data_IF_465732458529
#
_entry.id   IF_465732458529
#
_cell.length_a   1.000
_cell.length_b   1.000
_cell.length_c   1.000
_cell.angle_alpha   90.00
_cell.angle_beta   90.00
_cell.angle_gamma   90.00
#
_symmetry.space_group_name_H-M   'P 1'
#
loop_
_entity.id
_entity.type
_entity.pdbx_description
1 polymer ?
#
# COMPACT_ATOMS: atom_id res chain seq x y z
N UNK A 1 31.24 11.31 12.29
CA UNK A 1 30.84 9.93 12.28
C UNK A 1 30.49 9.50 10.97
N UNK A 2 31.25 8.72 10.33
CA UNK A 2 31.12 8.22 8.80
C UNK A 2 29.85 7.89 8.58
N UNK A 3 28.35 9.00 7.79
CA UNK A 3 27.25 8.39 7.49
C UNK A 3 27.27 7.00 6.58
N UNK A 4 27.20 5.89 7.23
CA UNK A 4 26.70 4.48 7.15
C UNK A 4 25.71 4.33 6.52
N UNK A 5 25.97 4.34 5.46
CA UNK A 5 24.01 3.93 4.63
C UNK A 5 24.53 2.26 4.58
N UNK A 6 23.06 1.48 4.68
CA UNK A 6 23.07 0.52 4.56
C UNK A 6 22.93 -0.21 2.88
N UNK A 7 23.76 -1.56 2.79
CA UNK A 7 24.71 -1.79 1.74
C UNK A 7 23.79 -2.94 1.27
N UNK A 8 22.76 -3.24 2.03
CA UNK A 8 22.40 -4.70 2.28
C UNK A 8 20.75 -4.46 2.69
N UNK A 9 20.09 -5.90 2.31
CA UNK A 9 18.49 -5.59 2.80
C UNK A 9 18.80 -7.57 2.96
N UNK A 10 18.05 -7.89 3.94
CA UNK A 10 17.46 -9.65 4.57
C UNK A 10 17.02 -9.20 5.49
N UNK A 11 16.63 -10.63 5.52
CA UNK A 11 15.57 -10.75 7.10
C UNK A 11 13.96 -10.06 7.09
N UNK A 12 12.80 -10.52 6.21
CA UNK A 12 11.66 -9.65 6.72
C UNK A 12 11.30 -9.74 8.01
N UNK A 13 10.74 -8.56 8.61
CA UNK A 13 10.19 -8.85 9.72
C UNK A 13 9.33 -7.81 10.51
N UNK A 14 8.53 -7.85 11.29
CA UNK A 14 7.80 -7.15 11.65
C UNK A 14 7.06 -6.63 10.80
N UNK A 15 5.59 -7.51 10.45
CA UNK A 15 4.68 -7.08 9.42
C UNK A 15 3.70 -6.74 10.61
N UNK A 16 2.95 -5.67 9.99
CA UNK A 16 1.63 -4.99 10.72
C UNK A 16 0.76 -4.47 9.97
N UNK A 17 -0.66 -4.66 9.99
CA UNK A 17 -1.72 -4.00 9.47
C UNK A 17 -2.27 -2.86 10.26
N UNK A 18 -2.95 -2.16 9.47
CA UNK A 18 -3.67 -1.02 9.75
C UNK A 18 -4.54 -0.71 8.99
N UNK A 19 -6.36 -0.76 9.27
CA UNK A 19 -7.50 -0.93 8.86
C UNK A 19 -7.18 1.31 7.70
N UNK A 20 -7.67 0.78 7.24
CA UNK A 20 -7.83 2.13 5.94
C UNK A 20 -9.36 2.75 6.45
N UNK A 21 -9.50 3.95 6.47
CA UNK A 21 -10.96 4.70 6.60
C UNK A 21 -10.69 5.49 5.40
N UNK A 22 -11.83 5.52 4.44
CA UNK A 22 -11.88 6.33 3.54
C UNK A 22 -13.29 7.32 4.00
N UNK A 23 -13.02 8.35 4.07
CA UNK A 23 -14.52 9.36 4.01
C UNK A 23 -14.97 9.92 3.22
N UNK A 24 -16.23 10.10 3.26
CA UNK A 24 -17.11 10.90 2.12
C UNK A 24 -16.00 11.88 0.92
N UNK A 25 -15.51 12.41 1.61
CA UNK A 25 -14.67 13.82 0.98
C UNK A 25 -13.25 12.81 0.59
N UNK A 26 -13.16 11.98 0.36
CA UNK A 26 -11.93 11.46 0.18
C UNK A 26 -11.19 10.96 1.27
N UNK A 27 -10.78 11.91 2.55
CA UNK A 27 -10.00 11.76 3.47
C UNK A 27 -9.53 10.05 3.95
N UNK A 28 -8.28 10.08 4.28
CA UNK A 28 -7.86 8.62 4.25
C UNK A 28 -7.58 8.89 5.84
N UNK A 29 -8.24 7.81 6.46
CA UNK A 29 -7.10 7.66 7.83
C UNK A 29 -7.35 6.32 8.28
N UNK A 30 -6.07 5.70 8.85
CA UNK A 30 -5.86 4.61 9.51
C UNK A 30 -5.89 4.26 10.66
N UNK A 31 -6.61 3.08 11.65
CA UNK A 31 -6.60 2.94 13.13
C UNK A 31 -4.86 2.45 13.51
N UNK A 32 -4.97 2.33 14.31
CA UNK A 32 -3.55 2.00 15.36
C UNK A 32 -2.98 0.53 14.53
N UNK A 33 -1.32 0.50 13.87
CA UNK A 33 -0.81 -0.62 13.84
C UNK A 33 -1.10 -2.15 14.48
N UNK A 34 -1.48 -3.09 13.90
CA UNK A 34 -2.04 -4.26 14.87
C UNK A 34 -0.84 -5.25 14.26
N UNK A 35 0.02 -6.43 15.16
CA UNK A 35 1.01 -6.72 14.62
C UNK A 35 0.31 -8.07 13.75
N UNK A 36 1.19 -8.51 12.72
CA UNK A 36 1.03 -9.48 11.91
C UNK A 36 2.11 -10.38 12.07
N UNK A 37 2.32 -11.18 13.50
CA UNK A 37 3.46 -12.46 13.73
C UNK A 37 3.40 -13.71 12.61
N UNK A 38 4.53 -14.19 12.42
CA UNK A 38 5.09 -15.10 11.89
C UNK A 38 5.06 -15.04 10.23
N UNK A 39 6.06 -13.58 10.07
CA UNK A 39 6.35 -13.43 8.94
C UNK A 39 7.08 -13.83 7.86
N UNK A 40 6.98 -15.06 6.72
CA UNK A 40 7.92 -15.61 6.00
C UNK A 40 8.70 -15.14 4.99
N UNK A 41 7.57 -14.78 4.43
CA UNK A 41 7.55 -13.86 3.21
C UNK A 41 7.07 -12.98 2.48
N UNK A 42 7.63 -12.36 1.85
CA UNK A 42 7.21 -11.04 0.72
C UNK A 42 7.27 -10.96 -0.54
N UNK A 43 6.66 -11.22 -0.97
CA UNK A 43 6.87 -11.06 -2.45
C UNK A 43 5.73 -9.78 -3.56
N UNK A 44 6.30 -8.97 -3.90
CA UNK A 44 5.35 -7.66 -4.65
C UNK A 44 6.12 -7.19 -5.73
N UNK A 45 4.93 -7.63 -6.64
CA UNK A 45 5.23 -7.27 -8.41
C UNK A 45 4.96 -5.64 -8.56
N UNK A 46 5.72 -4.78 -8.97
CA UNK A 46 4.91 -3.66 -9.63
C UNK A 46 4.00 -4.01 -10.93
N UNK A 47 2.60 -3.42 -10.82
CA UNK A 47 1.55 -3.15 -11.61
C UNK A 47 1.25 -2.25 -12.28
N UNK A 48 1.10 -2.20 -13.52
CA UNK A 48 1.19 -0.91 -14.83
C UNK A 48 2.14 -0.73 -15.66
N UNK A 49 1.71 -0.86 -17.03
CA UNK A 49 2.87 -0.65 -18.17
C UNK A 49 2.42 0.82 -18.96
N UNK A 50 3.81 1.26 -19.05
CA UNK A 50 3.58 2.50 -19.94
C UNK A 50 2.55 2.25 -21.31
N UNK A 51 1.51 3.12 -21.12
CA UNK A 51 1.31 3.10 -22.73
C UNK A 51 1.65 4.40 -23.61
N UNK A 52 1.66 3.93 -24.81
CA UNK A 52 2.42 4.97 -26.03
C UNK A 52 1.10 5.31 -26.48
N UNK A 53 1.21 6.84 -26.54
CA UNK A 53 0.25 7.50 -27.46
C UNK A 53 1.20 7.71 -28.40
N UNK A 54 0.39 7.23 -29.50
CA UNK A 54 1.31 7.58 -31.08
C UNK A 54 0.20 8.57 -32.13
N UNK A 55 1.83 9.54 -32.33
CA UNK A 55 1.31 10.73 -33.15
C UNK A 55 2.04 10.48 -34.43
N UNK A 56 1.87 10.70 -35.62
CA UNK A 56 2.40 11.40 -36.64
C UNK A 56 3.35 9.77 -37.06
N UNK A 57 3.05 8.78 -36.41
CA UNK A 57 3.52 7.49 -36.58
C UNK A 57 4.43 6.67 -35.79
N UNK A 58 5.04 7.88 -34.92
CA UNK A 58 5.79 7.18 -33.65
C UNK A 58 5.41 7.02 -32.31
N UNK A 59 5.61 6.30 -31.27
CA UNK A 59 5.55 6.88 -30.21
C UNK A 59 5.95 8.43 -29.73
N UNK A 60 4.78 9.41 -29.53
CA UNK A 60 4.88 10.66 -29.30
C UNK A 60 5.04 11.19 -27.73
N UNK A 61 4.26 10.30 -26.89
CA UNK A 61 3.74 10.41 -25.55
C UNK A 61 4.08 9.12 -24.88
N UNK A 62 4.63 8.44 -23.72
CA UNK A 62 4.75 7.55 -23.14
C UNK A 62 3.83 7.84 -21.86
N UNK A 63 2.61 7.23 -21.44
CA UNK A 63 1.82 7.74 -20.01
C UNK A 63 2.31 6.28 -19.12
N UNK A 64 3.17 6.93 -18.23
CA UNK A 64 3.33 6.16 -17.01
C UNK A 64 2.54 5.67 -15.86
N UNK A 65 2.08 4.49 -16.32
CA UNK A 65 0.63 4.15 -15.36
C UNK A 65 1.08 3.41 -14.56
N UNK A 66 0.80 3.93 -13.35
CA UNK A 66 1.38 3.22 -11.82
C UNK A 66 -0.05 2.64 -11.42
N UNK A 67 -0.16 1.35 -10.96
CA UNK A 67 -1.56 0.67 -10.38
C UNK A 67 -1.09 0.31 -9.17
N UNK A 68 0.42 0.02 -8.96
CA UNK A 68 0.86 -0.21 -7.36
C UNK A 68 1.40 -1.24 -7.94
N UNK A 69 1.23 -2.29 -6.62
CA UNK A 69 1.42 -3.76 -6.71
C UNK A 69 0.94 -5.20 -6.58
N UNK A 70 0.72 -6.31 -7.12
CA UNK A 70 0.49 -7.28 -6.32
C UNK A 70 1.39 -8.54 -5.85
N UNK A 71 1.55 -9.34 -5.11
CA UNK A 71 1.69 -10.72 -4.77
C UNK A 71 1.34 -10.60 -3.64
N UNK A 72 2.45 -11.74 -2.97
CA UNK A 72 1.84 -12.73 -1.73
C UNK A 72 2.85 -12.47 -0.59
N UNK A 73 1.76 -12.16 0.63
CA UNK A 73 2.59 -12.64 1.66
C UNK A 73 2.33 -14.08 2.55
N UNK A 74 3.57 -14.41 2.82
CA UNK A 74 3.49 -15.62 3.79
C UNK A 74 3.90 -15.41 5.16
N UNK A 75 2.68 -16.51 5.72
CA UNK A 75 2.51 -16.24 7.29
C UNK A 75 2.99 -17.73 7.79
N UNK A 76 3.56 -17.64 8.73
CA UNK A 76 3.35 -19.15 9.70
C UNK A 76 1.79 -19.45 9.66
N UNK A 77 1.34 -18.76 10.09
CA UNK A 77 -0.41 -18.59 10.37
C UNK A 77 -1.04 -17.22 10.69
N UNK A 78 -2.12 -17.29 9.43
CA UNK A 78 -2.75 -15.89 9.63
C UNK A 78 -3.37 -15.68 11.08
N UNK A 79 -3.15 -14.20 11.71
CA UNK A 79 -3.72 -14.03 13.24
C UNK A 79 -5.32 -14.11 12.98
N UNK A 80 -6.12 -14.57 14.22
CA UNK A 80 -7.26 -14.70 13.92
C UNK A 80 -7.88 -12.72 14.22
N UNK A 81 -6.96 -11.92 14.58
CA UNK A 81 -7.59 -10.74 14.84
C UNK A 81 -7.34 -10.21 12.81
N UNK A 82 -6.42 -10.81 12.14
CA UNK A 82 -6.86 -9.98 10.41
C UNK A 82 -7.54 -10.78 9.95
N UNK A 83 -8.20 -11.88 10.42
CA UNK A 83 -9.16 -13.30 9.87
C UNK A 83 -10.05 -12.18 10.18
N UNK A 84 -10.71 -11.33 10.91
CA UNK A 84 -11.78 -10.64 11.91
C UNK A 84 -11.81 -9.02 11.29
N UNK A 85 -10.84 -8.17 11.01
CA UNK A 85 -10.63 -6.74 11.20
C UNK A 85 -11.21 -7.21 9.73
N UNK A 86 -9.60 -7.40 8.90
CA UNK A 86 -9.42 -7.77 7.36
C UNK A 86 -10.56 -8.44 6.37
N UNK A 87 -10.29 -9.72 7.22
CA UNK A 87 -11.36 -10.65 5.96
C UNK A 87 -12.79 -10.64 6.53
N UNK A 88 -13.11 -10.12 7.82
CA UNK A 88 -14.03 -9.90 8.04
C UNK A 88 -15.09 -10.90 8.34
N UNK A 89 -14.73 -11.97 8.82
CA UNK A 89 -14.64 -13.71 9.20
C UNK A 89 -15.48 -13.14 10.69
N UNK A 90 -16.70 -13.78 11.17
CA UNK A 90 -17.25 -13.73 12.51
C UNK A 90 -17.29 -14.20 13.14
N UNK A 91 -16.65 -13.94 14.52
CA UNK A 91 -16.61 -14.98 15.52
C UNK A 91 -17.80 -15.22 15.97
N UNK A 92 -18.25 -16.52 16.28
CA UNK A 92 -19.64 -16.82 16.98
C UNK A 92 -19.44 -17.19 18.31
N UNK A 93 -20.84 -17.31 19.15
CA UNK A 93 -20.99 -17.09 20.42
C UNK A 93 -19.97 -18.63 21.20
N UNK A 94 -19.43 -19.42 20.41
CA UNK A 94 -18.93 -20.68 20.34
C UNK A 94 -17.26 -20.57 20.00
N UNK A 95 -17.14 -19.05 19.44
CA UNK A 95 -15.71 -19.08 19.16
C UNK A 95 -15.14 -19.27 17.81
N UNK A 96 -16.15 -19.92 16.90
CA UNK A 96 -15.74 -20.40 15.70
C UNK A 96 -16.05 -19.17 14.95
N UNK A 97 -14.78 -19.40 13.64
CA UNK A 97 -14.77 -18.10 12.66
C UNK A 97 -15.65 -18.58 11.58
N UNK A 98 -16.60 -17.75 11.02
CA UNK A 98 -17.23 -18.06 10.26
C UNK A 98 -17.37 -17.11 9.17
N UNK A 99 -16.82 -17.32 7.66
CA UNK A 99 -16.76 -16.49 7.17
C UNK A 99 -18.09 -16.33 6.22
N UNK A 100 -18.55 -15.25 5.79
CA UNK A 100 -19.53 -14.55 4.90
C UNK A 100 -19.43 -14.88 3.64
N UNK A 101 -19.95 -14.58 2.21
CA UNK A 101 -20.19 -14.59 1.15
C UNK A 101 -20.54 -13.48 0.47
N UNK A 102 -21.39 -12.65 1.46
CA UNK A 102 -21.35 -10.89 1.39
C UNK A 102 -20.76 -9.90 1.72
N UNK A 103 -19.72 -10.20 2.93
CA UNK A 103 -18.60 -9.76 3.07
C UNK A 103 -17.55 -9.48 2.50
N UNK A 104 -17.64 -7.65 2.45
CA UNK A 104 -16.58 -7.06 1.76
C UNK A 104 -15.47 -6.77 2.51
N UNK A 105 -14.68 -6.91 2.42
CA UNK A 105 -13.39 -7.26 3.09
C UNK A 105 -12.78 -5.83 3.15
N UNK A 106 -12.15 -5.60 4.57
CA UNK A 106 -11.51 -4.62 4.68
C UNK A 106 -10.50 -4.00 3.53
N UNK A 107 -10.01 -2.62 3.44
CA UNK A 107 -9.08 -1.98 3.21
C UNK A 107 -7.81 -1.96 4.22
N UNK A 108 -6.57 -1.91 4.16
CA UNK A 108 -5.78 -1.70 5.13
C UNK A 108 -3.62 -1.47 4.15
N UNK A 109 -3.88 -0.67 5.57
CA UNK A 109 -2.02 -0.32 5.25
C UNK A 109 -1.30 -1.09 5.97
N UNK A 110 -0.42 -1.92 4.78
CA UNK A 110 0.81 -3.39 5.21
C UNK A 110 1.78 -2.35 5.52
N UNK A 111 1.96 -2.84 6.81
CA UNK A 111 3.77 -2.05 7.41
C UNK A 111 4.62 -3.30 7.67
N UNK A 112 5.92 -3.00 6.72
CA UNK A 112 7.14 -4.34 7.21
C UNK A 112 8.08 -3.97 7.35
N UNK A 113 9.47 -4.21 7.57
CA UNK A 113 11.05 -3.82 8.08
C UNK A 113 11.43 -5.01 7.33
N UNK A 114 12.21 -4.54 6.45
CA UNK A 114 13.57 -5.34 6.50
C UNK A 114 14.83 -5.16 7.11
N UNK A 115 15.72 -6.14 7.71
CA UNK A 115 16.75 -6.04 8.09
C UNK A 115 18.05 -5.24 7.18
N UNK A 116 18.91 -3.87 7.47
CA UNK A 116 19.84 -3.59 7.03
C UNK A 116 21.24 -4.20 7.95
N UNK A 117 22.15 -4.08 7.24
CA UNK A 117 23.16 -4.19 8.11
C UNK A 117 23.73 -2.81 8.48
N UNK A 118 23.04 -1.42 8.89
CA UNK A 118 23.30 -0.16 9.57
C UNK A 118 22.16 -0.02 10.17
N UNK A 119 20.91 -0.28 9.51
CA UNK A 119 19.33 -0.42 10.44
C UNK A 119 18.09 -0.66 9.77
N UNK A 120 17.41 -0.99 9.95
CA UNK A 120 15.93 -1.36 9.40
C UNK A 120 15.38 -0.44 7.91
N UNK A 121 15.00 -1.03 7.05
CA UNK A 121 14.68 -0.60 6.29
C UNK A 121 12.80 -0.70 6.45
N UNK A 122 12.08 0.42 6.98
CA UNK A 122 10.73 0.34 6.79
C UNK A 122 9.60 0.69 6.33
N UNK A 123 8.76 -0.39 5.95
CA UNK A 123 8.30 0.41 4.40
C UNK A 123 6.74 0.10 4.92
N UNK A 124 5.93 1.03 4.08
CA UNK A 124 4.26 0.87 4.34
C UNK A 124 3.53 0.93 2.78
N UNK A 125 3.01 -0.01 2.79
CA UNK A 125 1.73 0.18 1.52
C UNK A 125 0.62 0.82 1.53
N UNK A 126 0.13 1.84 1.17
CA UNK A 126 -1.15 2.85 1.92
C UNK A 126 -2.37 2.26 1.64
N UNK A 127 -2.40 1.49 0.27
CA UNK A 127 -4.11 0.61 0.28
C UNK A 127 -3.87 -0.67 0.01
N UNK A 128 -4.06 -1.48 0.16
CA UNK A 128 -3.69 -3.04 0.30
C UNK A 128 -4.94 -3.44 0.46
N UNK A 129 -5.65 -4.44 -0.24
CA UNK A 129 -6.56 -5.42 -0.14
C UNK A 129 -5.97 -6.65 -0.39
N UNK A 130 -6.57 -7.34 0.76
CA UNK A 130 -5.92 -8.97 0.68
C UNK A 130 -7.17 -9.76 -0.19
N UNK A 131 -7.16 -11.12 -0.66
CA UNK A 131 -7.14 -12.31 -0.93
C UNK A 131 -8.00 -13.53 0.08
N UNK A 132 -8.86 -13.91 0.03
CA UNK A 132 -9.08 -14.87 1.23
C UNK A 132 -8.24 -15.99 1.03
N UNK A 133 -7.63 -16.23 2.15
CA UNK A 133 -6.21 -17.88 1.82
C UNK A 133 -7.10 -18.68 1.45
N UNK A 134 -6.23 -19.55 0.94
CA UNK A 134 -6.07 -20.84 0.17
C UNK A 134 -6.31 -22.00 1.68
N UNK A 135 -6.99 -22.81 2.05
CA UNK A 135 -7.24 -23.69 2.70
C UNK A 135 -5.88 -25.07 2.05
N UNK A 136 -5.11 -25.24 2.38
CA UNK A 136 -4.16 -26.36 2.22
C UNK A 136 -3.85 -27.17 3.42
N UNK A 137 -3.23 -28.13 3.35
CA UNK A 137 -2.89 -29.12 4.19
C UNK A 137 -1.92 -30.14 3.47
N UNK A 138 -0.83 -30.80 4.02
CA UNK A 138 0.11 -31.80 3.61
C UNK A 138 0.37 -32.57 5.30
N UNK A 139 0.66 -33.86 4.72
CA UNK A 139 0.79 -34.92 6.29
C UNK A 139 1.91 -34.51 6.12
N UNK A 140 2.62 -34.56 7.49
CA UNK A 140 4.57 -35.05 7.78
C UNK A 140 4.37 -36.32 7.47
N UNK A 141 5.94 -36.30 6.73
CA UNK A 141 6.32 -37.85 6.32
C UNK A 141 7.78 -37.59 7.27
N UNK A 142 8.98 -38.16 6.92
CA UNK A 142 10.14 -38.27 8.02
C UNK A 142 10.24 -36.93 8.91
N UNK A 143 10.06 -36.04 8.09
CA UNK A 143 10.26 -34.81 9.43
C UNK A 143 9.05 -33.81 9.20
N UNK A 144 9.26 -32.89 10.20
CA UNK A 144 7.99 -32.21 10.72
C UNK A 144 8.37 -30.82 10.05
N UNK A 145 7.26 -30.58 8.62
CA UNK A 145 7.24 -29.42 8.03
C UNK A 145 6.25 -28.57 8.47
N UNK A 146 6.82 -27.13 8.48
CA UNK A 146 5.90 -26.04 8.69
C UNK A 146 5.67 -25.88 7.60
N UNK A 147 3.64 -25.66 7.50
CA UNK A 147 3.39 -25.16 6.56
C UNK A 147 3.05 -23.87 6.97
N UNK A 148 2.59 -23.26 5.86
CA UNK A 148 2.88 -21.75 6.03
C UNK A 148 1.24 -21.17 5.25
N UNK A 149 0.56 -19.85 5.34
CA UNK A 149 -0.94 -19.45 5.18
C UNK A 149 -0.41 -18.41 4.29
N UNK A 150 -1.02 -18.33 2.85
CA UNK A 150 -0.66 -17.34 2.01
C UNK A 150 -1.74 -16.09 1.68
N UNK A 151 -1.67 -15.15 1.96
CA UNK A 151 -2.60 -13.87 0.89
C UNK A 151 -1.91 -13.41 0.05
N UNK A 152 -2.54 -13.13 -1.31
CA UNK A 152 -2.56 -12.23 -2.02
C UNK A 152 -2.83 -11.34 -1.78
N UNK A 153 -1.73 -10.24 -2.00
CA UNK A 153 -2.25 -8.63 -1.30
C UNK A 153 -2.17 -8.13 -2.87
N UNK A 154 -3.04 -6.90 -2.78
CA UNK A 154 -2.96 -5.80 -4.08
C UNK A 154 -2.94 -4.53 -3.41
N UNK A 155 -1.89 -3.91 -4.02
CA UNK A 155 -1.54 -2.48 -3.38
C UNK A 155 -1.88 -1.28 -3.95
N UNK A 156 -3.01 -0.93 -4.19
CA UNK A 156 -3.44 0.36 -5.19
C UNK A 156 -3.11 1.84 -4.79
N UNK A 157 -2.59 2.42 -5.63
CA UNK A 157 -2.79 3.73 -5.47
C UNK A 157 -4.06 4.46 -4.67
N UNK A 158 -3.94 5.46 -3.77
CA UNK A 158 -4.88 6.53 -2.82
C UNK A 158 -5.47 7.62 -3.76
N UNK A 159 -6.13 7.65 -3.50
CA UNK A 159 -7.01 8.97 -4.37
C UNK A 159 -5.83 9.91 -4.67
N UNK A 160 -5.02 10.29 -3.99
CA UNK A 160 -3.99 11.73 -3.95
C UNK A 160 -2.65 11.12 -4.69
N UNK A 161 -2.62 9.41 -4.94
CA UNK A 161 -1.60 9.08 -6.20
C UNK A 161 -0.60 8.11 -5.26
N UNK A 162 -0.48 8.15 -3.73
CA UNK A 162 0.62 7.69 -2.91
C UNK A 162 -0.25 6.32 -3.08
N UNK A 163 1.59 5.20 -3.43
CA UNK A 163 1.37 3.52 -3.29
C UNK A 163 1.51 3.01 -1.93
N UNK A 164 3.19 3.61 -1.64
CA UNK A 164 4.00 3.39 -0.71
C UNK A 164 5.11 4.69 -0.40
N UNK A 165 5.46 4.16 0.88
CA UNK A 165 6.53 5.35 1.74
C UNK A 165 7.31 3.94 1.94
N UNK A 166 9.18 4.36 2.22
CA UNK A 166 9.87 3.46 2.47
C UNK A 166 11.00 5.19 3.77
N UNK A 167 11.63 4.32 4.78
CA UNK A 167 12.56 4.73 5.71
C UNK A 167 13.57 4.70 4.54
N UNK A 168 14.36 6.21 4.51
CA UNK A 168 16.04 6.44 3.83
C UNK A 168 16.98 6.80 5.01
N UNK A 169 18.14 6.91 4.32
CA UNK A 169 18.67 7.25 5.03
C UNK A 169 19.34 8.46 6.02
N UNK A 170 18.18 9.62 5.61
CA UNK A 170 18.38 10.36 6.63
C UNK A 170 16.66 10.65 7.10
N UNK A 171 16.17 9.95 7.24
CA UNK A 171 14.72 9.83 7.86
C UNK A 171 14.75 9.87 9.09
N UNK A 172 13.69 11.13 9.69
CA UNK A 172 13.87 12.05 10.73
C UNK A 172 13.95 10.58 11.93
N UNK A 173 14.37 11.04 13.30
CA UNK A 173 14.22 9.98 14.68
C UNK A 173 13.21 9.97 14.75
N UNK A 174 12.37 10.53 15.13
CA UNK A 174 10.66 10.77 15.61
C UNK A 174 9.89 9.76 14.75
N UNK A 175 9.86 10.10 13.25
CA UNK A 175 9.22 9.39 12.11
C UNK A 175 9.39 7.86 12.70
N UNK A 176 11.42 7.44 12.03
CA UNK A 176 11.37 6.74 12.70
C UNK A 176 11.43 5.70 13.97
N UNK A 177 11.48 6.38 15.08
CA UNK A 177 10.97 5.69 16.32
C UNK A 177 9.13 5.10 16.26
N UNK A 178 8.28 6.31 15.66
CA UNK A 178 7.15 5.87 16.17
C UNK A 178 6.27 4.96 14.12
N UNK A 179 7.56 4.52 13.86
CA UNK A 179 6.60 4.38 12.77
C UNK A 179 5.79 2.97 12.73
N UNK A 180 5.45 2.34 13.57
CA UNK A 180 4.72 1.37 13.76
C UNK A 180 3.72 1.66 14.86
N UNK A 181 3.46 2.92 16.00
CA UNK A 181 2.52 4.02 16.47
C UNK A 181 1.74 4.42 15.71
N UNK A 182 1.94 5.20 14.59
CA UNK A 182 1.18 5.01 13.67
C UNK A 182 0.81 5.08 11.97
N UNK A 183 -0.09 5.14 11.15
CA UNK A 183 0.62 5.34 9.51
C UNK A 183 1.33 6.47 9.44
N UNK A 184 2.76 6.28 8.91
CA UNK A 184 3.46 7.37 8.69
C UNK A 184 2.46 7.92 7.33
N UNK A 185 2.11 9.57 7.33
CA UNK A 185 1.27 10.36 6.08
C UNK A 185 1.88 11.14 6.08
N UNK A 186 2.91 11.44 4.53
CA UNK A 186 3.77 12.97 4.74
C UNK A 186 2.76 13.57 4.27
N UNK A 187 3.38 14.90 5.06
CA UNK A 187 2.44 16.31 4.43
C UNK A 187 2.42 16.45 3.29
N UNK A 188 1.33 16.93 2.74
CA UNK A 188 0.67 17.31 1.87
C UNK A 188 1.66 18.43 1.04
N UNK A 189 2.61 18.07 -0.06
CA UNK A 189 3.32 18.95 -0.30
C UNK A 189 2.73 19.77 -1.26
N UNK A 190 2.86 21.30 -0.98
CA UNK A 190 2.34 22.18 -1.45
C UNK A 190 2.43 22.57 -3.35
N UNK A 191 2.91 21.71 -3.68
CA UNK A 191 2.96 21.58 -5.23
C UNK A 191 1.84 20.75 -5.87
N UNK A 192 1.68 20.04 -5.01
CA UNK A 192 0.46 19.01 -5.53
C UNK A 192 -1.27 19.73 -5.45
N UNK A 193 -1.08 21.21 -4.94
CA UNK A 193 -2.48 21.57 -4.74
C UNK A 193 -2.47 22.61 -5.71
N UNK A 194 -1.38 22.58 -6.63
CA UNK A 194 -1.37 23.81 -7.94
C UNK A 194 -1.88 22.88 -9.28
N UNK A 195 -2.45 21.71 -9.32
CA UNK A 195 -2.59 21.18 -10.40
C UNK A 195 -4.45 21.07 -10.53
N UNK A 196 -5.18 21.56 -9.52
CA UNK A 196 -6.60 21.12 -9.89
C UNK A 196 -7.21 22.83 -10.22
N UNK A 197 -6.53 23.77 -10.65
CA UNK A 197 -6.90 25.20 -10.57
C UNK A 197 -6.43 25.24 -12.01
N UNK A 198 -6.50 24.52 -13.02
CA UNK A 198 -7.04 24.54 -14.43
C UNK A 198 -8.39 25.37 -15.19
N UNK A 199 -8.37 26.89 -14.79
CA UNK A 199 -10.02 26.93 -14.36
C UNK A 199 -9.41 27.49 -15.81
N UNK A 200 -10.29 26.98 -17.36
CA UNK A 200 -10.33 27.51 -18.22
C UNK A 200 -11.15 28.91 -18.55
N UNK A 201 -9.90 29.88 -18.57
CA UNK A 201 -10.04 31.44 -18.76
C UNK A 201 -10.48 30.92 -20.90
N UNK A 202 -11.96 30.68 -20.78
CA UNK A 202 -12.69 30.93 -22.07
C UNK A 202 -12.37 32.87 -22.35
N UNK A 203 -11.47 33.16 -23.30
CA UNK A 203 -11.23 34.36 -23.92
C UNK A 203 -12.48 34.51 -24.64
N UNK A 204 -13.64 35.06 -24.47
CA UNK A 204 -14.39 35.69 -25.35
C UNK A 204 -13.73 36.70 -26.27
N UNK A 205 -13.83 36.59 -27.44
CA UNK A 205 -13.24 36.94 -29.01
C UNK A 205 -15.15 37.78 -28.50
N UNK A 206 -15.45 39.12 -28.32
CA UNK A 206 -16.09 39.70 -28.82
C UNK A 206 -15.83 40.95 -29.04
N UNK A 207 -15.70 41.49 -30.46
CA UNK A 207 -15.80 43.12 -30.93
C UNK A 207 -14.60 43.73 -30.50
N UNK A 208 -14.33 44.19 -32.53
CA UNK A 208 -13.31 45.56 -32.14
C UNK A 208 -14.20 45.95 -33.59
N UNK A 209 -15.61 46.46 -33.56
CA UNK A 209 -15.75 47.69 -34.82
C UNK A 209 -15.12 49.16 -33.70
N UNK A 210 -14.88 49.83 -34.81
CA UNK A 210 -14.31 51.06 -34.73
C UNK A 210 -14.62 51.59 -35.80
N UNK A 211 -15.44 52.56 -35.70
CA UNK A 211 -15.76 53.37 -37.10
C UNK A 211 -15.37 54.57 -36.82
N UNK A 212 -15.49 55.26 -38.28
CA UNK A 212 -15.41 56.79 -38.55
C UNK A 212 -13.60 57.39 -38.21
N UNK A 213 -14.46 57.70 -39.97
CA UNK A 213 -13.98 59.24 -40.17
C UNK A 213 -14.27 59.00 -42.19
#
# INVERSE_FOLDING_TARGET
>A
MSDKNNKVKYNLKNAHYALLTVGEDGAVSYAAPVPLPGSVSLSLDANGEPENFYADGIAYYVINNNMGYDGDLELALIPESFRTDVLREKLDAKGVLIENSDAELALFALLFEFDGDVRHIRHVMYNCSASRPKIEGKTNEEKKEVQTETLTIKATPLSDGKVKAKTGNTTDATVYADWYKAVYLPAADPASLQADNGGKSVVDAAGNGKALS
#
